data_IF_452423036876
#
_entry.id   IF_452423036876
#
_cell.length_a   1.000
_cell.length_b   1.000
_cell.length_c   1.000
_cell.angle_alpha   90.00
_cell.angle_beta   90.00
_cell.angle_gamma   90.00
#
_symmetry.space_group_name_H-M   'P 1'
#
loop_
_entity.id
_entity.type
_entity.pdbx_description
1 polymer ?
#
# COMPACT_ATOMS: atom_id res chain seq x y z
N UNK A 1 8.41 -6.63 -8.90
CA UNK A 1 6.74 -5.78 -8.82
C UNK A 1 5.72 -6.74 -8.49
N UNK A 2 4.98 -6.25 -7.75
CA UNK A 2 3.74 -6.60 -7.06
C UNK A 2 3.04 -7.20 -7.87
N UNK A 3 2.82 -8.44 -8.11
CA UNK A 3 1.32 -8.82 -8.88
C UNK A 3 0.10 -9.26 -8.56
N UNK A 4 -0.80 -9.26 -9.10
CA UNK A 4 -2.09 -9.52 -8.58
C UNK A 4 -2.63 -11.00 -7.71
N UNK A 5 -1.38 -12.08 -7.92
CA UNK A 5 -0.81 -13.47 -7.51
C UNK A 5 -0.14 -12.99 -6.08
N UNK A 6 0.68 -12.43 -6.62
CA UNK A 6 1.34 -11.95 -5.20
C UNK A 6 0.79 -11.56 -3.84
N UNK A 7 -0.45 -10.34 -4.65
CA UNK A 7 -1.61 -9.96 -3.25
C UNK A 7 -2.39 -11.42 -2.77
N UNK A 8 -3.31 -11.88 -3.43
CA UNK A 8 -4.02 -13.06 -3.95
C UNK A 8 -3.12 -13.87 -2.73
N UNK A 9 -2.59 -14.55 -3.55
CA UNK A 9 -1.73 -15.49 -2.94
C UNK A 9 -0.66 -15.74 -1.58
N UNK A 10 -0.79 -14.37 -1.12
CA UNK A 10 -0.19 -14.22 0.25
C UNK A 10 0.90 -13.51 0.06
N UNK A 11 2.00 -13.89 -1.00
CA UNK A 11 3.50 -13.36 -1.48
C UNK A 11 3.89 -11.98 -0.70
N UNK A 12 3.06 -10.83 -0.90
CA UNK A 12 2.76 -9.72 -0.62
C UNK A 12 3.39 -9.45 0.47
N UNK A 13 2.85 -9.89 2.16
CA UNK A 13 2.90 -10.09 3.05
C UNK A 13 4.14 -10.64 4.03
N UNK A 14 4.38 -11.56 3.19
CA UNK A 14 5.61 -12.22 3.45
C UNK A 14 7.09 -11.08 3.15
N UNK A 15 6.98 -10.48 1.82
CA UNK A 15 7.77 -9.75 1.17
C UNK A 15 8.21 -8.45 2.59
N UNK A 16 6.40 -7.97 2.36
CA UNK A 16 6.95 -6.70 3.31
C UNK A 16 7.21 -7.22 4.96
N UNK A 17 7.07 -8.15 5.93
CA UNK A 17 7.36 -9.20 6.53
C UNK A 17 8.52 -8.72 6.44
N UNK A 18 9.45 -9.48 5.74
CA UNK A 18 11.01 -9.57 5.47
C UNK A 18 11.93 -8.30 5.49
N UNK A 19 10.82 -6.84 4.50
CA UNK A 19 11.56 -5.69 4.86
C UNK A 19 10.96 -5.07 6.34
N UNK A 20 9.98 -5.10 6.97
CA UNK A 20 10.21 -5.24 8.57
C UNK A 20 10.87 -5.81 9.39
N UNK A 21 11.20 -6.95 9.06
CA UNK A 21 12.25 -7.39 10.01
C UNK A 21 13.54 -6.88 9.92
N UNK A 22 13.96 -6.38 8.31
CA UNK A 22 15.27 -5.59 7.92
C UNK A 22 15.07 -4.63 8.69
N UNK A 23 14.27 -3.76 8.61
CA UNK A 23 14.20 -2.16 9.03
C UNK A 23 14.21 -2.50 10.61
N UNK A 24 13.91 -3.29 11.43
CA UNK A 24 13.74 -3.68 13.31
C UNK A 24 15.04 -3.86 13.63
N UNK A 25 15.96 -4.60 12.89
CA UNK A 25 17.03 -5.50 12.87
C UNK A 25 18.58 -4.60 12.34
N UNK A 26 18.44 -3.60 12.23
CA UNK A 26 19.56 -2.81 11.82
C UNK A 26 18.90 -1.35 12.14
N UNK A 27 20.27 -0.55 12.59
CA UNK A 27 20.07 0.66 12.84
C UNK A 27 20.93 2.01 11.44
N UNK A 28 20.53 3.01 11.54
CA UNK A 28 21.24 3.95 10.25
C UNK A 28 20.58 3.79 8.80
N UNK A 29 21.22 4.57 7.99
CA UNK A 29 20.82 5.02 6.23
C UNK A 29 20.70 3.65 5.63
N UNK A 30 19.78 3.04 4.88
CA UNK A 30 20.53 2.00 4.32
C UNK A 30 20.85 2.18 2.74
N UNK A 31 21.59 3.38 2.52
CA UNK A 31 21.20 3.56 1.09
C UNK A 31 22.69 3.03 0.65
N UNK A 32 23.69 2.41 1.31
CA UNK A 32 25.21 1.52 1.28
C UNK A 32 25.40 0.22 1.27
N UNK A 33 24.04 -0.79 2.44
CA UNK A 33 24.18 -1.86 2.03
C UNK A 33 23.46 -2.60 1.24
N UNK A 34 24.15 -3.68 0.52
CA UNK A 34 23.48 -4.59 -0.48
C UNK A 34 22.03 -4.75 -0.41
N UNK A 35 21.55 -4.86 0.76
CA UNK A 35 20.68 -5.21 1.09
C UNK A 35 19.44 -4.13 0.98
N UNK A 36 19.80 -3.20 1.35
CA UNK A 36 19.04 -1.94 1.44
C UNK A 36 18.97 -1.46 0.07
N UNK A 37 19.73 -1.63 -0.94
CA UNK A 37 19.48 -1.61 -2.20
C UNK A 37 18.54 -2.18 -3.11
N UNK A 38 18.75 -3.98 -2.80
CA UNK A 38 17.60 -5.04 -3.17
C UNK A 38 16.57 -4.21 -2.71
N UNK A 39 16.34 -3.88 -1.17
CA UNK A 39 14.75 -3.83 -0.86
C UNK A 39 14.45 -2.53 -1.57
N UNK A 40 15.15 -1.12 -1.73
CA UNK A 40 14.70 0.22 -2.20
C UNK A 40 14.50 -0.41 -3.60
N UNK A 41 15.19 -1.00 -4.56
CA UNK A 41 14.33 -1.75 -5.82
C UNK A 41 13.11 -2.75 -5.78
N UNK A 42 12.89 -3.39 -5.23
CA UNK A 42 12.01 -4.49 -4.54
C UNK A 42 10.64 -2.99 -4.14
N UNK A 43 11.20 -2.17 -3.50
CA UNK A 43 9.88 -1.36 -3.01
C UNK A 43 9.55 0.22 -4.10
N UNK A 44 10.73 0.22 -5.01
CA UNK A 44 10.32 1.57 -5.91
C UNK A 44 9.55 0.39 -7.53
N UNK A 45 9.16 -0.51 -7.78
CA UNK A 45 8.66 -1.22 -8.59
C UNK A 45 7.09 -1.08 -8.20
N UNK A 46 6.69 -0.82 -7.09
CA UNK A 46 5.52 -0.56 -6.65
C UNK A 46 5.21 0.91 -7.18
N UNK A 47 6.17 2.13 -7.53
CA UNK A 47 6.22 3.14 -8.00
C UNK A 47 4.92 3.84 -6.87
N UNK A 48 5.65 4.28 -5.84
CA UNK A 48 4.66 4.64 -4.50
C UNK A 48 4.11 6.17 -4.53
N UNK A 49 3.47 6.77 -4.91
CA UNK A 49 3.20 8.26 -4.60
C UNK A 49 1.97 8.59 -3.39
N UNK A 50 2.31 9.95 -3.14
CA UNK A 50 1.45 10.46 -1.67
C UNK A 50 0.34 10.82 -2.63
N UNK A 51 -0.89 10.87 -2.31
CA UNK A 51 -2.16 11.38 -2.80
C UNK A 51 -2.66 12.55 -1.99
N UNK A 52 -3.00 13.50 -2.62
CA UNK A 52 -4.46 14.25 -1.52
C UNK A 52 -5.49 13.14 -1.83
N UNK A 53 -6.84 13.92 -1.13
CA UNK A 53 -7.64 13.62 -1.06
C UNK A 53 -8.57 13.56 -2.35
N UNK A 54 -7.94 15.26 -3.26
CA UNK A 54 -9.23 15.00 -4.05
C UNK A 54 -8.30 14.30 -5.50
N UNK A 55 -6.92 13.85 -5.40
CA UNK A 55 -6.26 12.81 -6.34
C UNK A 55 -6.38 11.40 -6.21
N UNK A 56 -7.08 10.79 -4.84
CA UNK A 56 -7.12 10.03 -4.60
C UNK A 56 -9.16 9.45 -5.17
N UNK A 57 -10.14 10.35 -4.98
CA UNK A 57 -10.67 10.21 -5.47
C UNK A 57 -11.02 10.46 -7.34
N UNK A 58 -10.02 11.32 -7.69
CA UNK A 58 -9.66 10.98 -9.15
C UNK A 58 -9.51 9.02 -9.61
N UNK A 59 -8.79 8.53 -8.81
CA UNK A 59 -8.60 7.33 -9.02
C UNK A 59 -9.48 6.23 -9.19
N UNK A 60 -10.32 6.75 -7.70
CA UNK A 60 -11.49 5.93 -7.67
C UNK A 60 -12.83 6.23 -8.62
N UNK A 61 -13.36 7.16 -8.96
CA UNK A 61 -13.87 7.81 -9.80
C UNK A 61 -13.87 7.12 -11.79
N UNK A 62 -12.70 6.95 -11.76
CA UNK A 62 -12.32 6.62 -13.08
C UNK A 62 -11.96 4.82 -12.83
N UNK A 63 -12.20 4.68 -12.08
CA UNK A 63 -11.81 3.20 -11.85
C UNK A 63 -13.47 1.69 -11.96
N UNK A 64 -12.52 0.75 -12.90
CA UNK A 64 -13.69 -0.01 -13.49
C UNK A 64 -14.47 -0.73 -12.41
N UNK A 65 -13.89 -1.31 -11.48
CA UNK A 65 -13.96 -1.65 -10.07
C UNK A 65 -13.29 -1.72 -8.85
N UNK A 66 -14.38 -1.68 -7.87
CA UNK A 66 -13.64 -1.01 -6.62
C UNK A 66 -14.01 -2.14 -5.20
N UNK A 67 -13.09 -2.38 -4.57
CA UNK A 67 -12.96 -3.09 -3.34
C UNK A 67 -12.34 -2.28 -1.94
N UNK A 68 -13.05 -2.60 -1.35
CA UNK A 68 -12.40 -1.99 0.28
C UNK A 68 -11.76 -3.68 0.65
N UNK A 69 -11.08 -3.46 1.72
CA UNK A 69 -10.15 -4.32 2.49
C UNK A 69 -9.22 -4.24 3.73
N UNK A 70 -9.12 -4.64 4.38
CA UNK A 70 -8.02 -4.40 5.45
C UNK A 70 -6.63 -4.16 4.99
N UNK A 71 -6.02 -3.00 4.97
CA UNK A 71 -4.69 -2.77 4.73
C UNK A 71 -3.71 -4.05 5.05
N UNK A 72 -2.80 -4.72 3.79
CA UNK A 72 -1.73 -5.28 3.83
C UNK A 72 -0.73 -5.37 5.23
N UNK A 73 -0.59 -3.80 5.82
CA UNK A 73 0.55 -3.61 6.97
C UNK A 73 -0.17 -3.90 8.24
N UNK A 74 -1.92 -3.87 8.19
CA UNK A 74 -2.54 -4.56 9.13
C UNK A 74 -2.43 -5.65 9.89
N UNK A 75 -2.94 -6.32 8.75
CA UNK A 75 -2.47 -8.12 8.60
C UNK A 75 -1.39 -8.47 9.25
N UNK A 76 -0.24 -7.40 8.70
CA UNK A 76 1.12 -8.07 10.05
C UNK A 76 0.95 -7.45 11.06
N UNK A 77 0.17 -6.57 11.32
CA UNK A 77 0.23 -5.27 12.85
C UNK A 77 -1.05 -5.94 13.49
N UNK A 78 -1.91 -7.01 14.20
CA UNK A 78 -3.10 -6.55 14.19
C UNK A 78 -4.04 -5.60 15.20
N UNK A 79 -2.65 -5.48 16.33
CA UNK A 79 -2.52 -4.18 16.92
C UNK A 79 -2.84 -2.83 16.32
N UNK A 80 -2.72 -2.76 14.92
CA UNK A 80 -2.31 -1.19 14.59
C UNK A 80 -4.05 -0.78 14.40
N UNK A 81 -3.83 0.63 14.25
CA UNK A 81 -5.51 1.00 14.09
C UNK A 81 -5.72 0.91 12.60
N UNK A 82 -7.11 0.28 12.87
CA UNK A 82 -8.02 -0.01 12.36
C UNK A 82 -8.41 1.25 10.93
N UNK A 83 -7.74 0.58 9.64
CA UNK A 83 -7.88 1.46 8.58
C UNK A 83 -8.24 0.45 7.49
N UNK A 84 -8.86 0.87 6.21
CA UNK A 84 -9.18 0.29 5.26
C UNK A 84 -8.28 0.41 3.46
N UNK A 85 -7.84 0.21 3.44
CA UNK A 85 -7.44 0.53 1.80
C UNK A 85 -8.81 0.29 0.86
N UNK A 86 -8.25 0.55 -0.36
CA UNK A 86 -9.14 0.59 -1.54
C UNK A 86 -8.53 -0.21 -2.58
N UNK A 87 -9.01 -1.06 -3.10
CA UNK A 87 -8.47 -1.59 -4.30
C UNK A 87 -9.44 -1.43 -5.43
N UNK A 88 -8.59 -0.68 -6.27
CA UNK A 88 -9.28 -0.86 -7.73
C UNK A 88 -9.03 -1.67 -9.14
N UNK A 89 -9.78 -1.69 -10.01
CA UNK A 89 -10.06 -2.48 -11.19
C UNK A 89 -9.34 -4.06 -11.18
N UNK A 90 -8.78 -4.98 -11.34
CA UNK A 90 -8.54 -6.01 -12.08
C UNK A 90 -8.58 -6.73 -10.52
N UNK A 91 -7.32 -5.91 -9.60
CA UNK A 91 -7.08 -6.33 -7.99
C UNK A 91 -8.10 -5.95 -7.58
N UNK A 92 -9.09 -5.20 -7.69
CA UNK A 92 -10.66 -5.12 -6.53
C UNK A 92 -11.35 -6.51 -6.78
N UNK A 93 -11.55 -6.98 -7.83
CA UNK A 93 -12.40 -8.44 -8.39
C UNK A 93 -11.58 -9.16 -7.89
N UNK A 94 -10.33 -9.27 -7.80
CA UNK A 94 -9.50 -10.51 -7.13
C UNK A 94 -9.24 -10.92 -5.96
N UNK A 95 -8.96 -9.27 -5.19
CA UNK A 95 -9.05 -9.55 -3.69
C UNK A 95 -10.51 -9.62 -2.91
N UNK A 96 -11.74 -9.88 -3.71
CA UNK A 96 -13.37 -9.95 -3.18
C UNK A 96 -13.42 -10.90 -3.58
N UNK A 97 -12.63 -11.81 -4.80
CA UNK A 97 -13.26 -13.47 -5.24
C UNK A 97 -12.21 -14.26 -4.05
N UNK A 98 -11.16 -13.45 -3.39
CA UNK A 98 -10.44 -14.47 -2.66
C UNK A 98 -11.15 -14.52 -0.66
N UNK A 99 -12.18 -13.19 -0.89
CA UNK A 99 -12.84 -12.51 0.60
C UNK A 99 -11.72 -11.82 1.20
N UNK A 100 -10.88 -11.47 0.73
CA UNK A 100 -9.41 -9.90 1.51
C UNK A 100 -9.92 -8.76 1.14
N UNK A 101 -11.43 -8.86 0.69
CA UNK A 101 -12.22 -7.24 0.36
C UNK A 101 -13.41 -7.47 0.20
N UNK A 102 -14.49 -6.56 0.09
CA UNK A 102 -15.93 -6.89 -0.24
C UNK A 102 -16.21 -6.00 -1.42
N UNK A 103 -16.64 -6.00 -2.42
CA UNK A 103 -17.02 -4.95 -3.52
C UNK A 103 -17.10 -3.77 -2.66
N UNK A 104 -17.64 -2.52 -3.58
CA UNK A 104 -17.87 -1.42 -3.24
C UNK A 104 -17.90 -0.47 -3.63
N UNK A 105 -19.44 0.48 -3.65
CA UNK A 105 -19.53 1.51 -4.87
C UNK A 105 -18.21 2.92 -4.56
N UNK A 106 -18.78 3.59 -5.66
CA UNK A 106 -17.39 5.17 -5.25
C UNK A 106 -17.83 5.75 -4.21
N UNK A 107 -19.26 6.06 -3.69
CA UNK A 107 -19.60 7.11 -2.94
C UNK A 107 -19.16 5.89 -1.18
N UNK A 108 -19.04 4.25 -1.46
CA UNK A 108 -18.76 3.95 -0.78
C UNK A 108 -17.03 3.95 0.05
N UNK A 109 -16.39 4.22 -1.15
CA UNK A 109 -14.99 4.41 -1.13
C UNK A 109 -13.94 5.62 -0.54
N UNK A 110 -14.56 6.62 -1.10
CA UNK A 110 -14.52 8.25 -0.82
C UNK A 110 -15.34 7.78 0.88
N UNK A 111 -16.23 7.38 1.44
CA UNK A 111 -16.71 7.63 2.66
C UNK A 111 -15.41 6.73 3.41
N UNK A 112 -14.62 5.92 3.06
CA UNK A 112 -13.88 5.46 3.50
C UNK A 112 -12.72 6.25 3.63
N UNK A 113 -11.71 6.61 2.59
CA UNK A 113 -11.00 7.73 2.70
C UNK A 113 -11.26 8.68 3.74
N UNK A 114 -11.93 9.23 3.57
CA UNK A 114 -13.15 10.22 4.53
C UNK A 114 -12.18 9.62 6.18
N UNK A 115 -13.16 8.51 6.70
CA UNK A 115 -13.24 7.93 8.05
C UNK A 115 -11.55 7.70 8.57
N UNK A 116 -10.81 8.01 7.26
CA UNK A 116 -9.46 8.06 7.51
C UNK A 116 -8.56 9.37 7.35
N UNK A 117 -9.26 10.37 7.58
CA UNK A 117 -8.47 11.36 7.00
C UNK A 117 -7.42 12.06 7.96
N UNK A 118 -7.21 11.47 8.88
CA UNK A 118 -5.88 12.00 9.66
C UNK A 118 -5.17 10.75 9.28
N UNK A 119 -4.60 9.81 8.13
CA UNK A 119 -3.46 9.36 7.58
C UNK A 119 -3.47 9.50 6.69
N UNK A 120 -2.35 9.99 5.92
CA UNK A 120 -1.88 9.88 4.88
C UNK A 120 -1.78 8.64 3.23
N UNK A 121 -2.60 9.32 2.29
CA UNK A 121 -2.67 8.08 1.44
C UNK A 121 -1.87 8.24 0.62
N UNK A 122 -1.24 6.80 0.23
CA UNK A 122 -0.74 6.44 -0.24
C UNK A 122 -0.98 5.53 -1.48
N UNK A 123 -0.75 5.67 -2.86
CA UNK A 123 -1.27 5.13 -4.23
C UNK A 123 0.01 4.00 -4.61
N UNK A 124 -0.01 2.86 -4.61
CA UNK A 124 0.81 1.72 -5.34
C UNK A 124 0.67 0.87 -6.61
N UNK A 125 1.36 1.14 -7.60
CA UNK A 125 1.26 -0.55 -9.26
C UNK A 125 0.62 -1.26 -8.15
N UNK A 126 0.11 -2.35 -9.06
CA UNK A 126 0.20 -3.44 -8.79
C UNK A 126 -0.28 -4.06 -10.21
N UNK A 127 0.56 -5.05 -10.80
CA UNK A 127 0.81 -5.20 -12.01
C UNK A 127 0.53 -4.05 -13.13
N UNK A 128 1.42 -3.29 -12.83
CA UNK A 128 2.15 -2.21 -13.69
C UNK A 128 0.83 -1.12 -13.73
N UNK A 129 -0.08 -1.08 -13.36
CA UNK A 129 -1.29 -0.26 -12.79
C UNK A 129 -1.53 0.35 -11.13
N UNK A 130 -1.53 1.91 -11.26
CA UNK A 130 -1.86 2.27 -9.65
C UNK A 130 -3.24 1.39 -9.47
N UNK A 131 -3.58 0.60 -8.21
CA UNK A 131 -4.51 -0.59 -7.88
C UNK A 131 -4.70 -0.21 -6.40
N UNK A 132 -3.83 0.06 -5.72
CA UNK A 132 -4.06 0.15 -4.34
C UNK A 132 -4.06 1.66 -4.02
N UNK A 133 -5.06 2.15 -2.78
CA UNK A 133 -4.88 3.15 -2.12
C UNK A 133 -4.85 3.06 -0.86
N UNK A 134 -3.98 3.14 0.09
CA UNK A 134 -3.71 2.82 1.92
C UNK A 134 -4.10 4.28 2.40
N UNK A 135 -4.79 4.53 3.40
CA UNK A 135 -4.80 5.26 4.48
C UNK A 135 -3.79 4.61 5.33
N UNK A 136 -2.62 4.81 5.09
CA UNK A 136 -0.78 4.61 5.53
C UNK A 136 -0.68 5.00 6.89
N UNK A 137 -0.60 4.20 8.00
CA UNK A 137 -0.32 4.53 9.29
C UNK A 137 1.24 4.63 9.33
N UNK A 138 2.11 5.52 9.37
CA UNK A 138 3.59 5.74 9.55
C UNK A 138 4.66 4.90 10.08
N UNK A 139 3.76 4.36 11.63
CA UNK A 139 4.91 3.41 12.51
C UNK A 139 4.72 2.28 11.58
N UNK A 140 4.03 1.71 11.26
CA UNK A 140 3.90 0.21 10.62
C UNK A 140 4.09 0.33 9.03
N UNK A 141 3.81 1.32 8.49
CA UNK A 141 4.16 1.05 7.04
C UNK A 141 5.21 0.74 6.24
N UNK A 142 5.48 0.13 5.60
CA UNK A 142 6.57 -0.64 4.92
C UNK A 142 7.45 0.46 4.21
N UNK A 143 6.87 1.80 3.01
CA UNK A 143 6.73 2.68 2.81
C UNK A 143 7.71 3.74 3.57
N UNK A 144 6.81 4.24 4.65
CA UNK A 144 7.40 5.29 5.70
C UNK A 144 8.42 4.57 6.78
N UNK A 145 8.41 3.81 6.61
CA UNK A 145 9.69 2.49 7.14
C UNK A 145 11.18 3.22 6.20
N UNK A 146 10.74 3.12 5.17
CA UNK A 146 11.97 2.59 3.91
C UNK A 146 12.11 4.30 3.47
N UNK A 147 11.48 5.69 4.18
CA UNK A 147 11.60 6.65 3.81
C UNK A 147 12.97 7.04 4.95
N UNK A 148 12.29 6.79 6.26
CA UNK A 148 12.58 6.99 7.20
C UNK A 148 14.47 6.37 7.39
N UNK A 149 14.44 5.40 6.45
CA UNK A 149 15.63 4.64 6.32
C UNK A 149 16.58 5.29 5.29
N UNK A 150 16.30 6.82 4.34
CA UNK A 150 16.95 6.86 3.44
C UNK A 150 17.03 6.54 2.00
N UNK A 151 15.72 5.89 2.19
CA UNK A 151 15.26 4.98 0.33
C UNK A 151 15.08 5.94 -0.60
N UNK A 152 13.92 6.91 0.46
CA UNK A 152 13.32 8.01 -0.93
C UNK A 152 12.57 7.79 -2.03
N UNK A 153 11.35 6.38 -1.65
CA UNK A 153 10.38 6.16 -2.41
C UNK A 153 8.87 6.89 -2.52
N UNK A 154 8.69 7.69 -2.06
CA UNK A 154 7.25 8.06 -1.58
C UNK A 154 7.19 9.98 -2.33
N UNK A 155 7.91 9.51 -3.71
CA UNK A 155 7.49 11.84 -4.02
C UNK A 155 6.04 11.55 -3.94
N UNK A 156 5.73 12.80 -3.98
CA UNK A 156 4.45 13.76 -3.69
C UNK A 156 3.36 13.62 -5.69
N UNK A 157 2.49 13.61 -5.39
CA UNK A 157 1.71 13.45 -6.52
C UNK A 157 1.77 15.04 -7.04
N UNK A 158 2.49 15.13 -8.44
CA UNK A 158 2.11 16.35 -8.98
C UNK A 158 0.91 16.90 -9.80
#
# INVERSE_FOLDING_TARGET
MGTIEDYTGGFILESIRKALHLFDSTEGALTADEKGLHLHKNISEFEPLILSFNQAAEYIRNARSIAIGERVCRVLHPESVFTESVFLNELAVEMAANGHARMATIEEAEECLQKSAGHPLIISKVSGEYMEICPSYPPDCVYWRAEKRGLHCLPRKN
#
